data_IF_188681869409
#
_entry.id   IF_188681869409
#
_cell.length_a   1.000
_cell.length_b   1.000
_cell.length_c   1.000
_cell.angle_alpha   90.00
_cell.angle_beta   90.00
_cell.angle_gamma   90.00
#
_symmetry.space_group_name_H-M   'P 1'
#
loop_
_entity.id
_entity.type
_entity.pdbx_description
1 polymer ?
#
# COMPACT_ATOMS: atom_id res chain seq x y z
N UNK A 1 9.17 57.96 24.88
CA UNK A 1 10.04 56.71 25.09
C UNK A 1 9.04 55.38 24.95
N UNK A 2 9.54 54.30 24.01
CA UNK A 2 10.16 53.12 24.61
C UNK A 2 8.49 52.11 25.02
N UNK A 3 7.85 50.94 24.43
CA UNK A 3 8.83 50.08 23.80
C UNK A 3 7.34 49.08 22.96
N UNK A 4 8.20 48.77 21.45
CA UNK A 4 7.29 48.12 21.07
C UNK A 4 7.54 46.66 21.74
N UNK A 5 6.37 45.68 22.12
CA UNK A 5 6.40 44.52 22.27
C UNK A 5 7.36 43.18 21.42
N UNK A 6 7.94 43.03 21.34
CA UNK A 6 9.05 41.88 20.58
C UNK A 6 8.30 40.49 21.50
N UNK A 7 7.04 39.98 20.60
CA UNK A 7 6.54 38.88 20.25
C UNK A 7 5.76 38.49 19.45
N UNK A 8 6.38 38.56 18.26
CA UNK A 8 6.23 38.11 16.80
C UNK A 8 6.76 37.36 16.27
N UNK A 9 8.03 36.65 17.05
CA UNK A 9 8.73 35.78 16.55
C UNK A 9 9.52 34.55 17.31
N UNK A 10 7.95 33.56 16.92
CA UNK A 10 8.70 32.08 17.62
C UNK A 10 7.19 30.50 17.32
N UNK A 11 6.52 31.41 16.68
CA UNK A 11 5.28 30.27 16.12
C UNK A 11 6.21 30.34 14.42
N UNK A 12 7.30 29.73 14.48
CA UNK A 12 8.03 28.90 13.08
C UNK A 12 6.96 27.58 13.43
N UNK A 13 5.99 27.75 12.56
CA UNK A 13 5.03 26.40 12.15
C UNK A 13 5.99 25.14 12.01
N UNK A 14 6.14 24.27 12.46
CA UNK A 14 6.75 23.26 12.36
C UNK A 14 5.61 22.57 10.84
N UNK A 15 6.29 22.90 10.14
CA UNK A 15 5.27 21.98 8.90
C UNK A 15 6.56 20.52 8.81
N UNK A 16 5.71 19.86 9.79
CA UNK A 16 6.27 18.56 9.41
C UNK A 16 6.06 18.13 7.99
N UNK A 17 7.46 17.78 7.07
CA UNK A 17 6.95 17.46 5.88
C UNK A 17 6.26 16.45 6.11
N UNK A 18 4.88 16.36 5.69
CA UNK A 18 3.71 15.62 5.16
C UNK A 18 4.46 14.36 4.38
N UNK A 19 4.79 13.26 5.59
CA UNK A 19 5.33 12.02 5.10
C UNK A 19 4.03 11.70 3.95
N UNK A 20 4.89 11.84 2.55
CA UNK A 20 3.85 11.54 1.23
C UNK A 20 3.84 10.04 1.78
N UNK A 21 2.60 9.73 1.47
CA UNK A 21 2.25 7.90 1.69
C UNK A 21 3.31 7.19 0.41
N UNK A 22 4.12 7.04 0.12
CA UNK A 22 4.49 6.07 -0.42
C UNK A 22 4.45 4.60 -0.78
N UNK A 23 4.19 3.84 -1.88
CA UNK A 23 3.73 2.03 -2.26
C UNK A 23 5.15 2.11 -3.24
N UNK A 24 5.15 0.64 -2.83
CA UNK A 24 6.12 -0.05 -3.47
C UNK A 24 5.82 -0.20 -4.97
N UNK A 25 6.57 0.28 -5.93
CA UNK A 25 6.39 0.26 -7.38
C UNK A 25 5.83 -1.07 -8.27
N UNK A 26 4.64 -0.69 -9.09
CA UNK A 26 3.98 -1.93 -9.51
C UNK A 26 3.33 -3.33 -8.67
N UNK A 27 2.86 -2.72 -7.59
CA UNK A 27 2.96 -3.72 -6.49
C UNK A 27 1.13 -3.22 -5.83
N UNK A 28 0.26 -4.26 -6.08
CA UNK A 28 -1.12 -4.12 -5.25
C UNK A 28 -1.25 -5.10 -4.19
N UNK A 29 -1.60 -5.00 -3.18
CA UNK A 29 -2.75 -5.81 -2.41
C UNK A 29 -4.59 -5.72 -2.76
N UNK A 30 -4.83 -7.02 -2.92
CA UNK A 30 -5.76 -7.70 -2.86
C UNK A 30 -6.62 -8.37 -2.02
N UNK A 31 -7.92 -8.33 -2.32
CA UNK A 31 -8.79 -9.29 -1.35
C UNK A 31 -9.63 -9.74 -2.34
N UNK A 32 -10.11 -10.99 -3.08
CA UNK A 32 -10.73 -11.49 -4.11
C UNK A 32 -12.00 -11.98 -2.99
N UNK A 33 -12.99 -11.66 -3.48
CA UNK A 33 -14.47 -11.77 -2.98
C UNK A 33 -14.86 -13.40 -3.02
N UNK A 34 -14.30 -14.07 -4.10
CA UNK A 34 -14.18 -15.99 -4.13
C UNK A 34 -12.58 -15.75 -4.11
N UNK A 35 -12.46 -16.53 -3.09
CA UNK A 35 -11.15 -17.12 -2.92
C UNK A 35 -10.35 -17.93 -4.42
N UNK A 36 -11.13 -18.81 -4.77
CA UNK A 36 -11.05 -19.56 -6.14
C UNK A 36 -11.37 -18.85 -7.75
N UNK A 37 -11.18 -17.57 -7.58
CA UNK A 37 -11.28 -16.59 -9.03
C UNK A 37 -10.01 -16.71 -9.85
N UNK A 38 -9.18 -16.39 -8.71
CA UNK A 38 -7.64 -16.16 -8.66
C UNK A 38 -6.94 -17.54 -8.86
N UNK A 39 -6.29 -18.72 -9.81
CA UNK A 39 -5.24 -19.38 -9.52
C UNK A 39 -4.03 -18.96 -9.87
N UNK A 40 -2.88 -19.35 -8.70
CA UNK A 40 -1.77 -18.84 -8.44
C UNK A 40 -0.85 -20.11 -9.05
N UNK A 41 -0.53 -20.15 -10.02
CA UNK A 41 0.85 -21.70 -10.18
C UNK A 41 1.73 -21.60 -9.48
N UNK A 42 2.86 -22.50 -10.04
CA UNK A 42 3.69 -22.72 -9.30
C UNK A 42 4.88 -21.70 -8.96
N UNK A 43 4.64 -20.87 -10.57
CA UNK A 43 5.53 -20.31 -10.93
C UNK A 43 5.66 -18.54 -10.35
N UNK A 44 4.49 -18.96 -9.61
CA UNK A 44 3.88 -17.12 -9.56
C UNK A 44 2.77 -16.66 -10.32
N UNK A 45 2.45 -16.92 -11.41
CA UNK A 45 1.78 -16.48 -12.68
C UNK A 45 0.76 -16.61 -12.16
N UNK A 46 -0.35 -15.93 -12.60
CA UNK A 46 -1.99 -15.79 -12.70
C UNK A 46 -2.62 -16.35 -13.61
N UNK A 47 -3.50 -17.42 -13.62
CA UNK A 47 -4.67 -17.74 -14.11
C UNK A 47 -5.84 -17.36 -13.51
N UNK A 48 -7.13 -16.64 -14.44
CA UNK A 48 -7.88 -15.94 -14.32
C UNK A 48 -9.10 -16.77 -14.81
N UNK A 49 -10.16 -17.26 -13.94
CA UNK A 49 -11.27 -18.21 -14.77
C UNK A 49 -12.55 -17.01 -15.65
N UNK A 50 -12.28 -15.63 -15.26
CA UNK A 50 -13.01 -15.12 -15.37
C UNK A 50 -12.37 -14.14 -16.53
N UNK A 51 -13.32 -14.23 -17.49
CA UNK A 51 -12.45 -13.31 -18.86
C UNK A 51 -12.12 -11.86 -18.64
N UNK A 52 -13.34 -11.32 -18.49
CA UNK A 52 -13.14 -9.25 -18.31
C UNK A 52 -11.93 -9.06 -16.85
N UNK A 53 -11.97 -10.08 -15.91
CA UNK A 53 -11.19 -9.76 -15.09
C UNK A 53 -9.37 -10.11 -15.44
N UNK A 54 -9.59 -11.09 -16.12
CA UNK A 54 -8.16 -11.27 -16.91
C UNK A 54 -7.87 -10.70 -17.92
N UNK A 55 -8.66 -9.95 -18.87
CA UNK A 55 -8.53 -8.56 -19.48
C UNK A 55 -7.69 -7.65 -19.06
N UNK A 56 -8.93 -7.39 -17.68
CA UNK A 56 -8.62 -6.25 -17.06
C UNK A 56 -7.26 -6.22 -16.58
N UNK A 57 -6.60 -7.46 -16.35
CA UNK A 57 -5.01 -8.05 -15.22
C UNK A 57 -4.45 -7.91 -16.00
N UNK A 58 -4.39 -7.77 -17.76
CA UNK A 58 -3.50 -8.43 -18.94
C UNK A 58 -3.25 -6.57 -19.39
N UNK A 59 -4.11 -6.31 -19.32
CA UNK A 59 -4.23 -4.57 -19.19
C UNK A 59 -3.52 -3.93 -18.77
N UNK A 60 -3.34 -4.19 -17.18
CA UNK A 60 -2.61 -3.66 -16.21
C UNK A 60 -1.27 -3.99 -16.32
N UNK A 61 -0.99 -4.92 -17.01
CA UNK A 61 0.26 -6.04 -16.66
C UNK A 61 1.00 -6.77 -15.61
N UNK A 62 -0.23 -6.85 -15.16
CA UNK A 62 -0.37 -7.66 -13.58
C UNK A 62 -0.63 -9.34 -14.00
N UNK A 63 0.47 -9.71 -14.09
CA UNK A 63 0.80 -11.29 -14.46
C UNK A 63 0.94 -12.20 -13.27
N UNK A 64 1.63 -11.56 -12.15
CA UNK A 64 1.94 -13.10 -11.09
C UNK A 64 1.51 -12.30 -9.45
N UNK A 65 1.12 -13.00 -9.06
CA UNK A 65 0.77 -12.87 -7.49
C UNK A 65 1.27 -13.97 -6.81
N UNK A 66 1.19 -13.36 -5.28
CA UNK A 66 2.19 -14.18 -4.34
C UNK A 66 0.84 -14.30 -3.14
N UNK A 67 0.08 -15.43 -2.69
CA UNK A 67 -0.95 -15.15 -1.56
C UNK A 67 -0.02 -15.03 -0.21
N UNK A 68 -0.63 -13.74 0.45
CA UNK A 68 0.11 -13.59 1.67
C UNK A 68 -0.58 -14.63 2.50
N UNK A 69 0.03 -15.48 3.17
CA UNK A 69 -0.09 -16.02 4.84
C UNK A 69 0.32 -15.50 5.95
N UNK A 70 -0.72 -15.25 7.09
CA UNK A 70 0.22 -14.82 8.37
C UNK A 70 -0.93 -15.34 9.75
N UNK A 71 -0.30 -15.59 10.72
CA UNK A 71 -1.45 -16.10 11.38
C UNK A 71 -1.81 -15.27 12.38
N UNK A 72 -2.78 -14.19 11.91
CA UNK A 72 -3.64 -13.04 12.27
C UNK A 72 -4.43 -12.73 11.08
N UNK A 73 -4.53 -13.44 10.18
CA UNK A 73 -4.95 -13.13 8.39
C UNK A 73 -6.18 -14.25 8.11
N UNK A 74 -7.53 -14.37 8.91
CA UNK A 74 -8.36 -15.45 8.12
C UNK A 74 -8.55 -15.07 6.92
N UNK A 75 -7.74 -13.82 6.09
CA UNK A 75 -8.42 -13.72 4.62
C UNK A 75 -6.99 -13.94 3.64
N UNK A 76 -7.52 -14.38 2.58
CA UNK A 76 -6.85 -14.73 1.25
C UNK A 76 -5.99 -13.11 0.88
N UNK A 77 -4.91 -12.41 1.29
CA UNK A 77 -4.35 -11.48 1.05
C UNK A 77 -3.75 -11.99 -0.57
N UNK A 78 -3.68 -11.00 -1.57
CA UNK A 78 -3.08 -11.41 -2.61
C UNK A 78 -2.03 -10.37 -2.61
N UNK A 79 -0.50 -10.51 -2.81
CA UNK A 79 0.46 -9.50 -3.49
C UNK A 79 0.15 -9.68 -5.50
N UNK A 80 -0.36 -8.84 -5.93
CA UNK A 80 -0.21 -8.66 -7.47
C UNK A 80 0.79 -7.67 -8.06
N UNK A 81 1.04 -8.32 -8.94
CA UNK A 81 2.96 -8.00 -9.25
C UNK A 81 2.64 -7.39 -10.44
N UNK A 82 2.95 -6.27 -11.13
CA UNK A 82 3.09 -5.37 -12.69
C UNK A 82 4.46 -5.41 -12.47
N UNK A 83 4.47 -4.10 -14.11
CA UNK A 83 5.91 -3.23 -14.40
C UNK A 83 6.24 -2.24 -13.26
N UNK A 84 7.18 -1.84 -13.26
CA UNK A 84 7.75 -0.80 -12.09
C UNK A 84 6.90 0.35 -12.44
N UNK A 85 6.63 1.03 -13.76
CA UNK A 85 6.21 1.91 -14.31
C UNK A 85 4.78 1.90 -14.20
N UNK A 86 4.22 1.04 -13.64
CA UNK A 86 2.69 1.04 -13.44
C UNK A 86 2.07 2.04 -12.82
N UNK A 87 1.46 2.51 -13.34
CA UNK A 87 0.06 3.80 -12.88
C UNK A 87 -0.66 2.34 -11.38
N UNK A 88 0.12 2.31 -10.41
CA UNK A 88 -1.08 1.92 -9.08
C UNK A 88 -1.99 1.91 -8.71
N UNK A 89 -2.30 3.82 -8.99
CA UNK A 89 -3.87 4.15 -8.74
C UNK A 89 -4.71 4.27 -9.58
N UNK A 90 -4.48 3.63 -10.99
CA UNK A 90 -5.36 3.70 -11.77
C UNK A 90 -5.39 2.27 -12.17
N UNK A 91 -4.57 1.17 -12.21
CA UNK A 91 -4.82 -0.09 -11.93
C UNK A 91 -5.65 -0.59 -10.58
N UNK A 92 -5.70 0.43 -9.37
CA UNK A 92 -6.41 -0.18 -8.14
C UNK A 92 -8.13 0.16 -8.56
N UNK A 93 -8.10 1.15 -9.31
CA UNK A 93 -9.28 1.34 -9.47
C UNK A 93 -10.43 1.07 -10.87
N UNK A 94 -9.51 0.37 -11.53
CA UNK A 94 -9.58 -0.35 -12.55
C UNK A 94 -10.13 -1.77 -11.70
N UNK A 95 -9.04 -2.19 -10.90
CA UNK A 95 -9.51 -3.62 -10.80
C UNK A 95 -10.71 -3.63 -9.60
N UNK A 96 -10.75 -2.65 -8.34
CA UNK A 96 -11.69 -2.40 -7.84
C UNK A 96 -13.12 -2.17 -8.55
N UNK A 97 -13.35 -1.60 -9.95
CA UNK A 97 -14.62 -1.22 -10.66
C UNK A 97 -15.00 -2.68 -11.23
N UNK A 98 -13.49 -3.84 -11.51
CA UNK A 98 -14.58 -5.00 -11.79
C UNK A 98 -15.45 -5.97 -10.64
N UNK A 99 -15.71 -5.45 -9.21
CA UNK A 99 -15.80 -6.05 -8.39
C UNK A 99 -15.65 -7.55 -7.82
N UNK A 100 -14.94 -8.31 -8.90
CA UNK A 100 -13.76 -9.04 -8.66
C UNK A 100 -13.40 -9.15 -7.14
N UNK A 101 -12.85 -8.32 -6.21
CA UNK A 101 -12.31 -7.67 -5.32
C UNK A 101 -13.02 -6.85 -4.48
N UNK A 102 -12.87 -7.25 -3.26
CA UNK A 102 -13.83 -6.92 -2.04
C UNK A 102 -12.88 -5.73 -1.30
N UNK A 103 -11.79 -5.78 -1.49
CA UNK A 103 -10.47 -4.49 -1.19
C UNK A 103 -9.31 -4.28 -2.63
N UNK A 104 -8.98 -3.49 -3.33
CA UNK A 104 -7.85 -3.28 -3.37
C UNK A 104 -7.12 -2.39 -3.09
N UNK A 105 -5.97 -2.39 -2.84
CA UNK A 105 -4.98 -1.28 -2.08
C UNK A 105 -3.40 -1.12 -2.93
N UNK A 106 -2.72 0.04 -3.42
CA UNK A 106 -1.12 -0.05 -3.45
C UNK A 106 -0.69 -0.66 -2.07
N UNK A 107 0.93 -1.29 -2.48
CA UNK A 107 1.25 -1.91 -1.34
C UNK A 107 2.04 -0.91 -1.01
N UNK A 108 1.60 0.17 0.57
CA UNK A 108 1.65 1.23 0.68
C UNK A 108 3.18 0.61 1.47
N UNK A 109 4.38 1.37 1.64
CA UNK A 109 5.59 2.18 2.30
C UNK A 109 4.65 2.54 3.87
N UNK A 110 4.94 1.94 4.75
CA UNK A 110 4.97 2.81 5.93
C UNK A 110 6.30 2.98 6.53
N UNK A 111 6.24 4.16 6.76
CA UNK A 111 7.23 4.77 7.26
C UNK A 111 7.08 5.00 8.97
N UNK A 112 7.62 4.44 10.21
CA UNK A 112 6.85 4.49 11.18
C UNK A 112 8.38 4.83 12.30
N UNK A 113 8.12 6.54 12.98
CA UNK A 113 9.19 6.82 13.85
C UNK A 113 8.82 5.95 15.12
N UNK A 114 9.94 5.48 15.41
CA UNK A 114 9.40 4.38 16.83
C UNK A 114 10.51 5.36 18.10
N UNK A 115 9.19 6.48 18.46
CA UNK A 115 10.05 7.32 19.68
C UNK A 115 9.84 6.22 20.88
N UNK A 116 11.01 5.76 21.77
CA UNK A 116 11.08 5.17 23.12
C UNK A 116 10.44 6.21 23.82
N UNK A 117 9.06 5.47 24.87
CA UNK A 117 8.03 6.00 25.69
C UNK A 117 9.07 6.19 26.82
N UNK A 118 9.94 5.88 27.62
CA UNK A 118 10.79 5.77 27.96
C UNK A 118 12.40 6.71 28.30
N UNK A 119 12.17 8.25 28.66
CA UNK A 119 13.13 9.03 28.76
C UNK A 119 14.85 8.50 29.58
N UNK A 120 15.03 7.71 30.04
CA UNK A 120 15.84 7.03 31.33
C UNK A 120 16.61 5.94 29.98
N UNK A 121 15.44 5.36 28.58
CA UNK A 121 16.08 4.43 28.46
C UNK A 121 17.26 4.46 27.33
N UNK A 122 18.45 5.63 27.17
CA UNK A 122 19.01 6.14 26.71
C UNK A 122 20.51 6.21 27.56
N UNK A 123 20.14 6.23 28.82
CA UNK A 123 21.00 5.97 29.86
C UNK A 123 21.23 4.86 30.18
N UNK A 124 20.74 3.74 29.74
CA UNK A 124 20.79 2.10 30.34
C UNK A 124 21.95 1.94 29.28
N UNK A 125 22.56 1.84 28.35
CA UNK A 125 23.73 1.50 27.27
C UNK A 125 24.85 2.28 27.52
#
# INVERSE_FOLDING_TARGET
>A
MRRLPLALLLLASLSLPALAADFTPGRLLAIPVDPDLLRIEADGSLACRDAALSATLAARGLTRAVRLSGPASPRDYLRLDGPADLDVLAARDALAATGAFRAVSPDWLLHFLVLPNDPMLAQQW
#
